data_IF_195155273232
#
_entry.id   IF_195155273232
#
_cell.length_a   1.000
_cell.length_b   1.000
_cell.length_c   1.000
_cell.angle_alpha   90.00
_cell.angle_beta   90.00
_cell.angle_gamma   90.00
#
_symmetry.space_group_name_H-M   'P 1'
#
loop_
_entity.id
_entity.type
_entity.pdbx_description
1 polymer ?
#
# COMPACT_ATOMS: atom_id res chain seq x y z
N UNK A 1 11.19 20.65 15.38
CA UNK A 1 11.19 19.93 13.92
C UNK A 1 11.11 18.04 13.50
N UNK A 2 10.14 18.21 13.06
CA UNK A 2 9.88 16.26 12.96
C UNK A 2 11.34 15.13 12.61
N UNK A 3 11.40 14.31 12.88
CA UNK A 3 12.30 13.91 12.08
C UNK A 3 11.22 12.95 10.54
N UNK A 4 12.11 13.18 9.61
CA UNK A 4 11.22 12.16 8.31
C UNK A 4 11.15 10.97 8.20
N UNK A 5 10.10 10.62 8.09
CA UNK A 5 9.85 8.79 8.10
C UNK A 5 10.29 8.96 6.39
N UNK A 6 11.37 8.53 5.68
CA UNK A 6 11.45 8.73 4.54
C UNK A 6 11.25 7.42 4.49
N UNK A 7 10.32 6.92 3.31
CA UNK A 7 9.64 5.64 2.80
C UNK A 7 10.70 5.56 1.66
N UNK A 8 11.43 6.54 0.48
CA UNK A 8 12.07 6.48 -0.82
C UNK A 8 13.06 5.73 0.13
N UNK A 9 14.08 5.85 1.33
CA UNK A 9 15.24 5.18 1.82
C UNK A 9 14.92 3.68 1.77
N UNK A 10 13.56 3.97 2.36
CA UNK A 10 13.17 2.60 3.16
C UNK A 10 12.87 1.36 2.25
N UNK A 11 12.21 2.00 1.10
CA UNK A 11 11.76 1.23 -0.14
C UNK A 11 12.94 0.88 -1.15
N UNK A 12 14.18 1.48 -1.20
CA UNK A 12 15.36 1.26 -1.84
C UNK A 12 15.76 -0.10 -0.91
N UNK A 13 16.01 0.01 0.60
CA UNK A 13 16.61 -0.82 0.92
C UNK A 13 16.08 -2.02 1.35
N UNK A 14 14.53 -1.80 0.80
CA UNK A 14 13.75 -3.61 0.66
C UNK A 14 13.75 -3.47 -0.80
N UNK A 15 14.37 -3.37 -1.89
CA UNK A 15 14.42 -3.42 -3.11
C UNK A 15 15.45 -4.23 -3.45
N UNK A 16 17.01 -3.67 -2.64
CA UNK A 16 18.16 -4.09 -3.07
C UNK A 16 17.94 -5.88 -1.66
N UNK A 17 17.64 -5.50 -0.68
CA UNK A 17 16.93 -7.17 -0.14
C UNK A 17 16.48 -8.20 -1.10
N UNK A 18 15.18 -7.54 -1.56
CA UNK A 18 14.84 -8.59 -2.99
C UNK A 18 15.43 -8.52 -3.57
N UNK A 19 16.04 -7.82 -4.45
CA UNK A 19 17.38 -8.08 -5.61
C UNK A 19 18.26 -9.27 -5.21
N UNK A 20 19.04 -9.44 -3.86
CA UNK A 20 19.81 -9.98 -3.36
C UNK A 20 19.43 -11.77 -3.04
N UNK A 21 18.08 -12.12 -2.89
CA UNK A 21 17.11 -13.00 -3.00
C UNK A 21 17.03 -13.38 -4.16
N UNK A 22 16.29 -12.92 -5.19
CA UNK A 22 16.18 -13.05 -6.35
C UNK A 22 17.40 -13.59 -7.03
N UNK A 23 18.30 -12.93 -6.66
CA UNK A 23 20.12 -13.28 -7.13
C UNK A 23 20.45 -14.76 -6.98
N UNK A 24 20.06 -15.59 -5.55
CA UNK A 24 20.44 -16.44 -5.43
C UNK A 24 19.22 -17.56 -6.15
N UNK A 25 18.05 -17.46 -6.12
CA UNK A 25 16.86 -18.12 -6.57
C UNK A 25 17.42 -18.62 -7.74
N UNK A 26 17.62 -17.73 -8.59
CA UNK A 26 18.30 -17.83 -10.12
C UNK A 26 20.02 -18.16 -9.98
N UNK A 27 20.66 -18.25 -9.25
CA UNK A 27 22.13 -18.66 -9.19
C UNK A 27 21.31 -20.01 -8.88
N UNK A 28 20.70 -20.72 -8.41
CA UNK A 28 20.06 -21.63 -7.76
C UNK A 28 19.28 -23.05 -9.05
N UNK A 29 19.84 -22.08 -9.71
CA UNK A 29 18.71 -22.69 -11.28
C UNK A 29 17.42 -22.68 -11.23
N UNK A 30 17.04 -21.71 -9.83
CA UNK A 30 15.45 -21.84 -10.34
C UNK A 30 15.07 -20.20 -11.03
N UNK A 31 13.59 -20.23 -11.91
CA UNK A 31 12.97 -19.41 -12.26
C UNK A 31 12.85 -18.07 -11.41
N UNK A 32 12.78 -16.90 -12.03
CA UNK A 32 12.71 -15.41 -11.23
C UNK A 32 11.34 -15.60 -10.77
N UNK A 33 11.03 -14.89 -9.77
CA UNK A 33 9.19 -14.46 -9.65
C UNK A 33 8.53 -13.71 -10.24
N UNK A 34 7.51 -13.64 -10.91
CA UNK A 34 6.84 -13.07 -11.64
C UNK A 34 5.32 -12.26 -11.34
N UNK A 35 5.82 -11.23 -11.33
CA UNK A 35 4.78 -10.04 -10.93
C UNK A 35 3.45 -9.46 -12.27
N UNK A 36 2.85 -9.84 -12.44
CA UNK A 36 1.40 -9.94 -13.68
C UNK A 36 0.94 -8.20 -12.89
N UNK A 37 0.48 -7.35 -14.06
CA UNK A 37 -0.46 -6.34 -13.72
C UNK A 37 -1.38 -6.30 -14.94
N UNK A 38 -2.87 -6.18 -14.14
CA UNK A 38 -4.23 -5.88 -15.69
C UNK A 38 -4.47 -4.40 -15.35
N UNK A 39 -4.20 -3.76 -16.33
CA UNK A 39 -4.44 -2.46 -16.35
C UNK A 39 -5.81 -2.24 -17.52
N UNK A 40 -6.70 -1.79 -16.77
CA UNK A 40 -8.51 -0.92 -17.62
C UNK A 40 -8.65 0.35 -17.99
N UNK A 41 -8.50 0.87 -18.92
CA UNK A 41 -8.64 2.22 -18.93
C UNK A 41 -7.66 3.20 -19.30
N UNK A 42 -7.48 4.30 -19.63
CA UNK A 42 -6.46 5.02 -20.03
C UNK A 42 -5.97 6.19 -19.12
N UNK A 43 -6.89 5.97 -17.51
CA UNK A 43 -5.95 6.90 -16.01
C UNK A 43 -4.70 7.21 -16.13
N UNK A 44 -4.35 7.87 -16.31
CA UNK A 44 -2.69 8.80 -16.18
C UNK A 44 -1.89 8.58 -15.20
N UNK A 45 -2.87 8.22 -13.68
CA UNK A 45 -2.64 7.87 -13.05
C UNK A 45 -1.76 6.27 -12.32
N UNK A 46 -2.96 5.62 -13.21
CA UNK A 46 -2.78 4.48 -13.03
C UNK A 46 -1.52 3.76 -14.30
N UNK A 47 -1.44 4.45 -15.46
CA UNK A 47 -0.22 4.17 -15.91
C UNK A 47 0.83 4.39 -15.63
N UNK A 48 1.33 5.82 -14.51
CA UNK A 48 2.64 5.92 -14.26
C UNK A 48 2.70 5.28 -13.29
N UNK A 49 2.08 4.59 -12.03
CA UNK A 49 1.78 3.59 -11.21
C UNK A 49 2.19 2.44 -11.60
N UNK A 50 1.61 1.85 -12.67
CA UNK A 50 2.44 0.70 -13.82
C UNK A 50 3.70 0.27 -13.87
N UNK A 51 3.57 1.74 -14.90
CA UNK A 51 5.28 1.49 -15.27
C UNK A 51 6.32 1.93 -14.23
N UNK A 52 6.30 2.38 -13.23
CA UNK A 52 7.14 1.95 -12.12
C UNK A 52 6.89 0.67 -11.73
N UNK A 53 5.85 -0.28 -11.52
CA UNK A 53 6.26 -1.21 -11.03
C UNK A 53 6.83 -2.24 -12.10
N UNK A 54 6.52 -2.23 -13.40
CA UNK A 54 7.49 -2.53 -14.19
C UNK A 54 8.90 -2.25 -14.38
N UNK A 55 9.09 -1.17 -13.99
CA UNK A 55 10.54 -0.51 -13.66
C UNK A 55 11.12 -1.26 -12.58
N UNK A 56 10.43 -1.35 -11.20
CA UNK A 56 11.08 -1.72 -9.92
C UNK A 56 10.77 -3.36 -10.33
N UNK A 57 10.15 -4.33 -11.01
CA UNK A 57 10.67 -5.27 -11.23
C UNK A 57 11.67 -5.89 -12.30
N UNK A 58 12.12 -5.18 -13.13
CA UNK A 58 13.63 -5.18 -13.70
C UNK A 58 14.73 -4.51 -12.65
N UNK A 59 14.17 -3.68 -11.75
CA UNK A 59 15.51 -3.49 -11.05
C UNK A 59 16.07 -4.38 -10.44
N UNK A 60 15.08 -5.37 -9.74
CA UNK A 60 15.40 -6.32 -8.56
C UNK A 60 15.25 -7.76 -9.68
N UNK A 61 15.34 -7.63 -10.63
CA UNK A 61 15.12 -9.15 -11.23
C UNK A 61 14.04 -10.02 -11.36
N UNK A 62 12.85 -9.48 -11.08
CA UNK A 62 11.61 -10.15 -11.40
C UNK A 62 10.95 -10.33 -12.89
N UNK A 63 10.40 -11.22 -13.21
CA UNK A 63 9.56 -11.56 -14.31
C UNK A 63 8.73 -10.57 -14.18
N UNK A 64 7.95 -9.70 -15.30
CA UNK A 64 7.34 -9.00 -15.45
C UNK A 64 6.03 -9.35 -16.55
N UNK A 65 4.87 -8.91 -16.49
CA UNK A 65 3.71 -9.18 -17.60
C UNK A 65 2.99 -7.81 -17.67
N UNK A 66 2.17 -6.93 -18.87
CA UNK A 66 1.92 -6.22 -18.20
C UNK A 66 0.23 -5.95 -19.44
N UNK A 67 -1.08 -6.63 -18.59
CA UNK A 67 -2.04 -6.71 -19.91
C UNK A 67 -2.92 -5.32 -19.49
N UNK A 68 -2.99 -5.03 -20.91
CA UNK A 68 -3.53 -3.54 -21.28
C UNK A 68 -5.37 -3.60 -22.05
N UNK A 69 -6.03 -3.42 -21.70
CA UNK A 69 -7.07 -3.31 -21.75
C UNK A 69 -7.81 -1.97 -21.91
N UNK A 70 -8.67 -1.97 -22.67
CA UNK A 70 -9.88 -0.44 -23.24
C UNK A 70 -10.76 -0.39 -22.17
N UNK A 71 -11.11 0.72 -21.85
CA UNK A 71 -12.27 1.09 -21.15
C UNK A 71 -13.72 0.64 -20.73
N UNK A 72 -13.94 0.01 -22.70
CA UNK A 72 -14.87 -0.70 -22.66
C UNK A 72 -14.79 -2.22 -23.26
N UNK A 73 -13.61 -2.92 -22.23
CA UNK A 73 -13.78 -4.18 -22.00
C UNK A 73 -14.77 -4.41 -21.07
N UNK A 74 -15.21 -5.91 -21.54
CA UNK A 74 -16.40 -6.08 -20.40
C UNK A 74 -16.03 -7.03 -19.17
N UNK A 75 -16.62 -6.85 -18.67
CA UNK A 75 -15.99 -7.46 -17.41
C UNK A 75 -16.33 -9.24 -17.32
N UNK A 76 -17.21 -9.83 -18.52
CA UNK A 76 -16.81 -11.61 -18.62
C UNK A 76 -15.06 -11.19 -19.12
N UNK A 77 -15.04 -11.10 -20.26
CA UNK A 77 -13.36 -10.52 -20.21
C UNK A 77 -12.25 -10.10 -19.99
N UNK A 78 -12.90 -9.52 -18.60
CA UNK A 78 -11.85 -9.22 -17.87
C UNK A 78 -11.65 -10.18 -16.12
N UNK A 79 -12.78 -10.72 -16.31
CA UNK A 79 -13.01 -12.08 -15.29
C UNK A 79 -12.02 -13.63 -16.02
N UNK A 80 -12.20 -13.20 -17.40
CA UNK A 80 -11.69 -14.80 -18.00
C UNK A 80 -10.36 -14.57 -18.19
N UNK A 81 -9.54 -13.42 -18.38
CA UNK A 81 -8.62 -13.32 -18.20
C UNK A 81 -7.81 -13.47 -16.35
N UNK A 82 -8.53 -13.05 -15.78
CA UNK A 82 -8.11 -13.12 -14.45
C UNK A 82 -8.19 -14.32 -14.00
N UNK A 83 -8.92 -15.47 -14.53
CA UNK A 83 -9.26 -17.02 -14.74
C UNK A 83 -8.05 -17.54 -15.44
N UNK A 84 -6.81 -17.36 -16.39
CA UNK A 84 -5.74 -17.31 -17.11
C UNK A 84 -4.78 -17.44 -15.92
N UNK A 85 -4.88 -16.11 -15.60
CA UNK A 85 -3.54 -15.41 -14.44
C UNK A 85 -3.52 -16.86 -13.35
N UNK A 86 -4.51 -16.67 -12.93
CA UNK A 86 -5.00 -17.71 -11.93
C UNK A 86 -4.34 -19.07 -11.89
N UNK A 87 -4.44 -19.50 -13.45
CA UNK A 87 -3.89 -21.12 -13.41
C UNK A 87 -2.98 -20.80 -13.94
N UNK A 88 -2.20 -20.20 -14.48
CA UNK A 88 -0.91 -19.94 -15.04
C UNK A 88 0.21 -20.16 -14.01
N UNK A 89 1.23 -21.55 -14.10
CA UNK A 89 1.77 -21.70 -13.01
C UNK A 89 3.39 -20.53 -13.13
N UNK A 90 3.21 -20.14 -13.94
CA UNK A 90 4.48 -18.93 -14.07
C UNK A 90 4.13 -17.54 -13.08
N UNK A 91 2.83 -17.64 -13.18
CA UNK A 91 2.79 -16.73 -12.41
C UNK A 91 2.65 -17.04 -11.25
N UNK A 92 3.45 -15.84 -9.79
CA UNK A 92 3.37 -15.78 -8.42
C UNK A 92 2.28 -14.88 -8.10
N UNK A 93 2.24 -14.15 -8.83
CA UNK A 93 1.02 -13.16 -7.98
C UNK A 93 0.80 -12.02 -8.87
N UNK A 94 -0.31 -11.49 -9.07
CA UNK A 94 -1.15 -10.43 -9.93
C UNK A 94 -1.61 -9.04 -9.13
N UNK A 95 -2.00 -8.18 -10.16
CA UNK A 95 -3.03 -6.94 -9.34
C UNK A 95 -3.72 -6.75 -10.73
N UNK A 96 -5.36 -6.08 -10.59
CA UNK A 96 -6.17 -5.81 -11.15
C UNK A 96 -5.98 -4.22 -10.78
N UNK A 97 -5.65 -3.18 -11.54
CA UNK A 97 -5.28 -1.25 -11.03
C UNK A 97 -6.39 -1.28 -10.82
N UNK A 98 -6.74 -0.73 -9.98
CA UNK A 98 -7.25 0.23 -9.42
C UNK A 98 -7.43 1.48 -9.74
N UNK A 99 -8.56 2.51 -9.70
CA UNK A 99 -10.12 2.48 -10.24
C UNK A 99 -10.42 1.75 -11.28
N UNK A 100 -11.35 0.59 -11.13
CA UNK A 100 -12.13 0.16 -12.67
C UNK A 100 -12.76 1.07 -13.46
N UNK A 101 -13.41 1.02 -14.74
CA UNK A 101 -14.31 1.82 -14.59
C UNK A 101 -15.59 1.62 -14.20
N UNK A 102 -16.59 2.44 -13.92
CA UNK A 102 -17.72 2.02 -12.81
C UNK A 102 -18.59 1.67 -12.72
N UNK A 103 -18.96 0.72 -14.07
CA UNK A 103 -20.23 0.06 -14.72
C UNK A 103 -19.45 -1.33 -14.32
N UNK A 104 -18.32 -1.63 -13.86
CA UNK A 104 -17.64 -3.02 -13.07
C UNK A 104 -18.04 -3.01 -11.67
N UNK A 105 -17.91 -4.25 -11.77
CA UNK A 105 -18.51 -5.08 -10.21
C UNK A 105 -17.39 -5.26 -9.54
N UNK A 106 -16.33 -3.67 -8.59
CA UNK A 106 -14.82 -4.08 -8.40
C UNK A 106 -14.72 -5.01 -7.49
N UNK A 107 -16.25 -5.70 -6.44
CA UNK A 107 -15.85 -6.29 -5.32
C UNK A 107 -15.99 -8.17 -6.31
N UNK A 108 -16.60 -8.46 -7.05
CA UNK A 108 -16.58 -9.69 -8.60
C UNK A 108 -15.29 -9.66 -8.84
N UNK A 109 -14.62 -8.70 -8.96
CA UNK A 109 -13.25 -8.61 -9.66
C UNK A 109 -12.01 -9.27 -8.92
N UNK A 110 -12.29 -8.59 -7.63
CA UNK A 110 -11.38 -8.88 -6.73
C UNK A 110 -11.59 -10.19 -5.53
N UNK A 111 -12.27 -10.41 -5.91
CA UNK A 111 -13.04 -11.87 -5.61
C UNK A 111 -12.45 -13.18 -6.27
N UNK A 112 -12.67 -12.96 -7.75
CA UNK A 112 -12.01 -13.57 -8.75
C UNK A 112 -10.86 -13.82 -8.68
N UNK A 113 -9.82 -13.35 -8.15
CA UNK A 113 -8.41 -13.02 -7.86
C UNK A 113 -8.19 -14.60 -6.72
N UNK A 114 -7.59 -15.12 -7.39
CA UNK A 114 -7.01 -16.39 -6.10
C UNK A 114 -6.25 -16.33 -5.49
N UNK A 115 -6.52 -16.28 -3.83
CA UNK A 115 -5.70 -15.42 -2.87
C UNK A 115 -4.33 -15.87 -2.72
N UNK A 116 -3.78 -16.37 -3.03
CA UNK A 116 -2.88 -17.36 -3.10
C UNK A 116 -1.90 -16.60 -4.36
N UNK A 117 -2.88 -15.92 -5.26
CA UNK A 117 -1.89 -14.63 -5.98
C UNK A 117 -2.17 -13.06 -6.19
N UNK A 118 -3.12 -13.40 -5.08
CA UNK A 118 -3.24 -11.73 -4.95
C UNK A 118 -2.51 -10.73 -3.98
N UNK A 119 -1.18 -10.82 -4.50
CA UNK A 119 -0.06 -10.18 -3.33
C UNK A 119 -0.47 -8.56 -3.44
N UNK A 120 -1.91 -7.94 -3.62
CA UNK A 120 -2.29 -6.42 -3.37
C UNK A 120 -3.08 -6.72 -1.86
N UNK A 121 -3.32 -7.69 -1.82
CA UNK A 121 -3.87 -8.27 -0.19
C UNK A 121 -5.27 -7.82 -0.08
N UNK A 122 -6.05 -7.73 -1.27
CA UNK A 122 -7.14 -6.65 -1.34
C UNK A 122 -8.76 -8.53 -1.34
N UNK A 123 -8.03 -9.39 -0.94
CA UNK A 123 -9.36 -10.48 -1.65
C UNK A 123 -9.41 -10.74 0.04
N UNK A 124 -11.05 -10.94 0.24
CA UNK A 124 -11.76 -10.75 1.57
C UNK A 124 -10.98 -12.51 2.26
N UNK A 125 -10.60 -13.57 1.65
CA UNK A 125 -9.79 -14.57 2.64
C UNK A 125 -8.55 -13.63 2.81
N UNK A 126 -7.77 -12.94 2.46
CA UNK A 126 -6.71 -12.71 2.91
C UNK A 126 -6.59 -11.49 4.06
N UNK A 127 -8.08 -10.44 3.30
CA UNK A 127 -8.17 -9.52 4.43
C UNK A 127 -8.62 -10.51 6.01
N UNK A 128 -9.42 -11.77 6.13
CA UNK A 128 -10.29 -12.54 6.94
C UNK A 128 -9.00 -13.02 7.87
N UNK A 129 -7.80 -13.61 6.84
CA UNK A 129 -6.50 -14.28 7.73
C UNK A 129 -5.70 -13.37 8.44
N UNK A 130 -4.96 -12.19 7.98
CA UNK A 130 -5.22 -10.95 8.45
C UNK A 130 -5.44 -10.46 9.90
N UNK A 131 -6.65 -10.34 9.79
CA UNK A 131 -7.54 -10.01 10.77
C UNK A 131 -7.68 -10.81 12.59
N UNK A 132 -7.81 -12.41 11.92
CA UNK A 132 -7.17 -13.66 12.59
C UNK A 132 -6.27 -13.60 13.26
N UNK A 133 -4.87 -12.49 13.01
CA UNK A 133 -3.36 -13.14 12.41
C UNK A 133 -3.07 -14.34 12.28
N UNK A 134 -3.29 -15.00 11.15
CA UNK A 134 -2.52 -15.71 10.42
C UNK A 134 -2.11 -15.48 9.50
N UNK A 135 -1.20 -16.37 8.41
CA UNK A 135 -0.46 -16.16 7.65
C UNK A 135 -1.01 -15.55 6.21
N UNK A 136 -0.91 -14.78 5.64
CA UNK A 136 -1.30 -14.31 4.80
C UNK A 136 -0.93 -12.68 3.73
N UNK A 137 -1.01 -12.58 3.05
CA UNK A 137 -0.84 -11.22 2.24
C UNK A 137 -0.70 -9.99 2.65
N UNK A 138 -0.64 -9.06 3.48
CA UNK A 138 -0.99 -7.82 4.13
C UNK A 138 -1.08 -6.92 2.78
N UNK A 139 -2.42 -6.49 3.17
CA UNK A 139 -2.78 -4.86 1.86
C UNK A 139 -1.91 -4.15 1.83
N UNK A 140 -0.75 -3.91 0.59
CA UNK A 140 0.37 -3.32 -0.15
C UNK A 140 0.56 -2.03 0.67
N UNK A 141 -0.27 -1.14 0.84
CA UNK A 141 -0.26 0.24 1.33
C UNK A 141 -0.44 -0.02 3.12
N UNK A 142 -0.92 -0.70 3.57
CA UNK A 142 -0.59 -1.33 5.47
C UNK A 142 0.81 -1.74 5.48
N UNK A 143 0.54 -2.57 4.77
CA UNK A 143 2.29 -3.55 5.23
C UNK A 143 3.51 -2.58 5.06
N UNK A 144 3.60 -1.43 4.23
CA UNK A 144 4.41 -0.31 4.10
C UNK A 144 4.55 0.23 5.04
N UNK A 145 3.09 0.89 5.76
CA UNK A 145 3.47 1.47 6.68
C UNK A 145 3.67 0.86 8.12
N UNK A 146 3.61 -0.25 8.26
CA UNK A 146 3.81 -1.15 9.23
C UNK A 146 5.22 -1.11 8.85
N UNK A 147 6.12 -1.68 8.06
CA UNK A 147 7.49 -1.87 8.03
C UNK A 147 8.28 -0.70 7.73
N UNK A 148 7.55 0.62 7.80
CA UNK A 148 7.75 1.71 7.45
C UNK A 148 7.83 2.16 9.55
N UNK A 149 7.33 1.90 10.01
CA UNK A 149 7.46 2.49 11.57
C UNK A 149 8.07 1.08 12.44
N UNK A 150 8.38 0.01 11.85
CA UNK A 150 9.59 -0.90 12.21
C UNK A 150 10.40 -0.57 11.92
N UNK A 151 10.96 -0.12 10.47
CA UNK A 151 12.41 0.20 10.11
C UNK A 151 13.16 1.28 10.89
N UNK A 152 12.04 2.24 11.15
CA UNK A 152 12.53 3.69 11.98
C UNK A 152 12.64 3.29 13.37
N UNK A 153 11.97 2.06 14.67
CA UNK A 153 11.73 1.59 15.31
C UNK A 153 11.16 2.61 16.12
N UNK A 154 9.97 3.06 15.49
CA UNK A 154 8.60 3.95 16.41
C UNK A 154 8.05 2.76 16.73
N UNK A 155 7.90 3.15 18.32
CA UNK A 155 7.29 2.46 19.59
C UNK A 155 5.48 2.49 19.49
N UNK A 156 5.08 1.55 18.67
CA UNK A 156 3.44 1.86 18.92
C UNK A 156 3.03 0.98 20.11
N UNK A 157 3.84 0.06 20.71
CA UNK A 157 2.93 -0.61 22.21
C UNK A 157 2.34 0.32 22.97
N UNK A 158 1.13 0.15 23.70
CA UNK A 158 0.65 0.92 24.50
C UNK A 158 -0.01 2.20 23.92
N UNK A 159 0.45 2.82 22.54
CA UNK A 159 0.35 4.12 21.87
C UNK A 159 -1.14 4.04 21.75
N UNK A 160 -1.73 5.30 21.74
CA UNK A 160 -3.14 5.97 20.64
C UNK A 160 -3.12 6.09 19.76
N UNK A 161 -3.33 5.46 18.55
CA UNK A 161 -3.57 5.32 17.27
C UNK A 161 -4.60 5.91 16.44
N UNK A 162 -4.68 7.15 16.17
CA UNK A 162 -5.71 7.35 15.38
C UNK A 162 -5.39 6.96 13.87
N UNK A 163 -6.71 6.62 13.51
CA UNK A 163 -6.97 6.15 11.94
C UNK A 163 -7.65 7.20 11.15
N UNK A 164 -8.02 8.30 10.13
CA UNK A 164 -9.23 9.49 9.79
C UNK A 164 -8.77 8.32 8.72
N UNK A 165 -10.21 7.91 8.16
CA UNK A 165 -10.56 7.00 6.98
C UNK A 165 -10.36 5.47 7.34
N UNK A 166 -12.05 5.21 7.04
CA UNK A 166 -12.62 3.75 6.97
C UNK A 166 -12.15 2.69 5.68
N UNK A 167 -11.81 3.07 4.57
CA UNK A 167 -11.39 2.45 3.02
C UNK A 167 -11.23 1.02 3.61
N UNK A 168 -11.72 0.51 2.33
CA UNK A 168 -11.49 -1.69 2.71
C UNK A 168 -9.68 -1.98 2.52
N UNK A 169 -8.92 -0.49 1.70
CA UNK A 169 -7.66 -0.51 1.16
C UNK A 169 -6.47 -0.58 2.29
N UNK A 170 -7.34 0.61 3.24
CA UNK A 170 -6.34 1.38 4.19
C UNK A 170 -6.79 1.39 4.93
N UNK A 171 -7.70 2.37 5.74
CA UNK A 171 -8.35 2.68 6.99
C UNK A 171 -8.47 1.22 7.92
N UNK A 172 -9.28 0.14 7.61
CA UNK A 172 -10.44 -1.02 7.99
C UNK A 172 -8.94 -2.07 8.33
N UNK A 173 -7.74 -2.10 7.03
CA UNK A 173 -6.53 -2.93 7.44
C UNK A 173 -5.98 -2.62 8.41
N UNK A 174 -5.52 -1.19 8.79
CA UNK A 174 -4.71 -0.55 9.50
C UNK A 174 -5.63 -0.58 10.67
N UNK A 175 -6.60 -0.49 10.58
CA UNK A 175 -6.93 -0.45 12.60
C UNK A 175 -7.23 -1.43 13.19
N UNK A 176 -6.67 -2.78 12.30
CA UNK A 176 -6.48 -4.35 12.79
C UNK A 176 -4.98 -4.59 13.41
N UNK A 177 -4.32 -3.92 12.08
CA UNK A 177 -2.38 -3.95 11.76
C UNK A 177 -1.99 -3.42 13.07
N UNK A 178 -2.61 -2.40 13.60
CA UNK A 178 -2.41 -1.27 14.97
C UNK A 178 -2.37 -2.16 15.90
N UNK A 179 -3.62 -2.45 16.33
CA UNK A 179 -4.35 -2.87 17.06
C UNK A 179 -3.80 -4.55 17.33
N UNK A 180 -3.70 -5.37 16.66
CA UNK A 180 -2.73 -6.51 16.73
C UNK A 180 -1.79 -7.22 17.74
N UNK A 181 -1.57 -8.27 18.00
CA UNK A 181 -0.48 -8.37 19.41
C UNK A 181 0.96 -8.03 18.51
N UNK A 182 2.20 -7.64 18.78
CA UNK A 182 3.41 -7.78 18.09
C UNK A 182 3.72 -6.61 18.13
N UNK A 183 4.55 -6.06 17.56
CA UNK A 183 5.72 -5.34 16.91
C UNK A 183 5.53 -4.89 15.41
N UNK A 184 5.29 -3.90 14.84
CA UNK A 184 4.83 -2.93 15.42
C UNK A 184 3.05 -3.52 15.53
N UNK A 185 2.42 -2.62 16.34
CA UNK A 185 1.17 -2.96 16.79
C UNK A 185 0.82 -2.84 17.99
N UNK A 186 0.23 -3.60 19.13
CA UNK A 186 -0.12 -3.24 20.62
C UNK A 186 -0.74 -2.05 20.70
N UNK A 187 -1.34 -1.39 19.94
CA UNK A 187 -2.06 0.06 19.96
C UNK A 187 -3.33 0.43 20.53
N UNK A 188 -3.77 1.10 21.28
CA UNK A 188 -5.28 1.80 21.55
C UNK A 188 -5.47 2.44 20.09
N UNK A 189 -6.50 1.40 19.41
CA UNK A 189 -6.97 2.45 18.03
C UNK A 189 -8.31 2.91 17.66
N UNK A 190 -7.91 3.72 17.66
CA UNK A 190 -9.52 4.81 17.22
C UNK A 190 -9.57 5.15 15.70
N UNK A 191 -10.52 4.16 14.95
CA UNK A 191 -10.91 4.05 13.47
C UNK A 191 -11.95 5.35 13.53
N UNK A 192 -11.73 6.71 13.18
CA UNK A 192 -12.31 7.68 12.43
C UNK A 192 -13.06 8.22 10.85
N UNK A 193 -14.23 8.73 10.34
CA UNK A 193 -13.99 8.83 9.27
C UNK A 193 -15.50 10.53 9.01
N UNK A 194 -16.37 10.03 7.96
CA UNK A 194 -17.08 11.94 7.96
C UNK A 194 -18.22 11.47 8.51
N UNK A 195 -18.62 10.30 9.37
CA UNK A 195 -19.46 10.78 10.50
C UNK A 195 -19.03 11.14 11.49
N UNK A 196 -17.69 10.79 12.01
CA UNK A 196 -17.07 10.78 13.19
C UNK A 196 -16.77 12.61 13.73
N UNK A 197 -18.05 13.03 14.47
CA UNK A 197 -18.01 13.84 15.16
C UNK A 197 -16.81 14.66 15.68
N UNK A 198 -16.33 15.69 15.49
CA UNK A 198 -15.34 16.31 16.11
C UNK A 198 -14.17 15.67 16.17
N UNK A 199 -13.32 15.12 15.33
CA UNK A 199 -12.51 14.34 14.84
C UNK A 199 -11.05 14.81 15.61
N UNK A 200 -10.97 16.26 15.75
CA UNK A 200 -10.08 16.77 16.93
C UNK A 200 -9.89 16.43 18.22
N UNK A 201 -11.29 15.85 18.71
CA UNK A 201 -10.63 15.62 20.41
C UNK A 201 -10.44 14.08 20.23
N UNK A 202 -10.03 13.19 19.11
CA UNK A 202 -9.16 12.00 19.06
C UNK A 202 -8.13 12.39 18.78
N UNK A 203 -7.72 13.11 17.60
CA UNK A 203 -6.29 13.25 17.26
C UNK A 203 -5.50 14.29 18.03
N UNK A 204 -5.94 15.42 18.68
CA UNK A 204 -5.42 15.85 20.15
C UNK A 204 -4.59 15.00 20.94
N UNK A 205 -5.57 13.88 21.36
CA UNK A 205 -4.70 12.69 22.20
C UNK A 205 -4.19 11.76 21.80
N UNK A 206 -3.80 11.61 20.38
CA UNK A 206 -3.11 10.54 19.30
C UNK A 206 -1.78 10.71 19.72
N UNK A 207 -0.60 9.60 20.11
CA UNK A 207 0.41 9.50 19.54
C UNK A 207 1.26 8.79 18.58
N UNK A 208 -0.11 8.22 17.21
CA UNK A 208 0.15 8.22 16.32
C UNK A 208 -1.08 8.92 15.69
N UNK A 209 -0.71 9.32 14.67
CA UNK A 209 -1.95 10.07 13.66
C UNK A 209 -1.60 9.33 11.92
N UNK A 210 -2.43 8.35 11.66
CA UNK A 210 -2.66 7.88 10.45
C UNK A 210 -3.68 8.31 9.34
N UNK A 211 -3.59 9.24 8.41
CA UNK A 211 -4.58 9.88 7.06
C UNK A 211 -4.72 8.91 6.59
N UNK A 212 -5.84 8.50 5.70
CA UNK A 212 -6.23 8.41 4.52
C UNK A 212 -7.40 8.57 3.75
N UNK A 213 -7.50 10.09 4.16
CA UNK A 213 -8.76 9.98 3.35
C UNK A 213 -8.77 10.58 1.75
N UNK A 214 -8.05 11.10 1.30
CA UNK A 214 -7.63 11.36 -0.16
C UNK A 214 -7.87 13.29 -0.14
N UNK A 215 -7.98 13.98 1.04
CA UNK A 215 -8.02 15.08 1.04
C UNK A 215 -7.19 15.88 1.61
N UNK A 216 -6.41 17.12 0.21
CA UNK A 216 -5.49 17.65 0.42
C UNK A 216 -5.96 18.53 2.37
N UNK A 217 -4.61 18.57 2.80
CA UNK A 217 -4.33 19.41 4.15
C UNK A 217 -5.22 19.77 5.00
N UNK A 218 -5.82 18.31 4.79
CA UNK A 218 -6.94 17.94 6.31
C UNK A 218 -6.30 17.94 7.36
N UNK A 219 -5.43 17.28 8.01
CA UNK A 219 -4.98 17.51 9.13
C UNK A 219 -4.05 18.58 9.23
N UNK A 220 -4.20 19.50 10.84
CA UNK A 220 -3.63 20.72 10.72
C UNK A 220 -2.71 20.57 11.97
N UNK A 221 -1.95 21.31 12.00
CA UNK A 221 -0.84 21.03 13.50
C UNK A 221 -1.65 21.59 14.65
N UNK A 222 -2.69 22.41 15.01
CA UNK A 222 -3.67 22.71 15.83
C UNK A 222 -4.53 21.17 16.26
N UNK A 223 -4.80 20.40 14.95
CA UNK A 223 -5.28 19.11 15.54
C UNK A 223 -4.83 17.63 16.55
N UNK A 224 -2.76 18.19 16.27
CA UNK A 224 -2.23 16.40 16.92
C UNK A 224 -1.92 17.16 18.25
N UNK A 225 -1.19 15.92 18.33
CA UNK A 225 -0.94 16.06 19.95
C UNK A 225 1.17 16.22 19.62
N UNK A 226 1.66 17.13 20.93
CA UNK A 226 2.81 17.53 20.46
C UNK A 226 3.69 16.51 20.61
N UNK A 227 5.03 16.29 19.50
CA UNK A 227 5.38 14.66 19.67
C UNK A 227 4.53 13.79 18.84
N UNK A 228 3.65 13.73 18.23
CA UNK A 228 2.71 12.84 17.63
C UNK A 228 3.54 12.63 16.32
N UNK A 229 3.20 11.22 16.24
CA UNK A 229 3.63 10.46 15.06
C UNK A 229 2.99 10.45 13.81
N UNK A 230 3.34 10.99 12.07
CA UNK A 230 2.22 10.99 11.60
C UNK A 230 2.44 10.61 10.46
N UNK A 231 1.77 9.91 9.67
CA UNK A 231 2.02 9.11 8.28
C UNK A 231 0.43 9.18 7.50
N UNK A 232 1.31 10.24 6.57
CA UNK A 232 0.13 11.17 5.52
C UNK A 232 0.05 9.78 3.91
N UNK A 233 -0.60 9.06 4.31
CA UNK A 233 -1.17 8.15 3.32
C UNK A 233 -1.47 8.60 1.92
N UNK A 234 -2.23 9.85 2.14
CA UNK A 234 -3.06 10.73 1.06
C UNK A 234 -1.91 11.07 -0.43
N UNK A 235 -2.47 10.82 -1.39
CA UNK A 235 -1.68 11.30 -2.78
C UNK A 235 -2.94 12.18 -3.45
N UNK A 236 -3.29 13.51 -3.54
CA UNK A 236 -3.80 14.10 -4.47
C UNK A 236 -3.39 14.89 -5.15
N UNK A 237 -4.08 15.07 -6.73
CA UNK A 237 -3.05 15.85 -8.01
C UNK A 237 -3.82 17.40 -7.47
N UNK A 238 -2.86 18.34 -6.78
CA UNK A 238 -3.62 19.66 -7.10
C UNK A 238 -2.85 20.45 -8.50
N UNK A 239 -3.87 20.59 -8.87
CA UNK A 239 -3.58 21.91 -9.95
C UNK A 239 -2.88 23.32 -10.03
N UNK A 240 -1.83 23.25 -10.17
CA UNK A 240 -1.03 24.58 -10.52
C UNK A 240 -0.24 25.00 -11.79
N UNK A 241 0.16 25.85 -11.57
CA UNK A 241 0.62 26.31 -13.41
C UNK A 241 2.20 26.06 -13.29
N UNK A 242 2.33 24.70 -12.88
CA UNK A 242 4.07 24.86 -13.28
C UNK A 242 3.67 23.98 -14.70
N UNK A 243 5.20 23.28 -15.38
CA UNK A 243 5.09 22.76 -16.00
C UNK A 243 4.69 21.54 -16.34
N UNK A 244 4.07 21.05 -15.44
CA UNK A 244 3.32 19.69 -15.27
C UNK A 244 1.90 19.72 -15.15
N UNK A 245 0.93 20.92 -15.06
CA UNK A 245 0.19 21.29 -14.54
C UNK A 245 -0.62 21.04 -13.20
N UNK A 246 0.43 19.99 -12.33
CA UNK A 246 0.19 19.82 -11.24
C UNK A 246 0.97 19.39 -9.78
N UNK A 247 0.92 19.72 -8.71
CA UNK A 247 1.81 19.09 -7.94
C UNK A 247 1.09 18.05 -6.84
N UNK A 248 1.82 17.03 -6.52
CA UNK A 248 1.04 15.86 -5.38
C UNK A 248 1.10 16.40 -4.00
N UNK A 249 -0.08 16.13 -3.07
CA UNK A 249 0.08 16.99 -2.11
C UNK A 249 -0.64 15.57 -1.25
N UNK A 250 -0.50 15.43 -0.04
CA UNK A 250 -0.97 14.45 1.04
C UNK A 250 -2.15 14.93 1.67
N UNK A 251 -2.73 14.47 3.14
CA UNK A 251 -3.96 14.73 3.66
C UNK A 251 -3.30 15.63 4.99
N UNK A 252 -2.16 15.59 5.00
CA UNK A 252 -1.44 16.61 6.29
C UNK A 252 -0.75 17.50 5.58
N UNK A 253 -1.63 19.10 5.97
CA UNK A 253 -0.58 20.29 6.20
C UNK A 253 0.65 20.19 6.86
N UNK A 254 1.83 19.86 6.12
CA UNK A 254 3.33 19.24 6.48
C UNK A 254 3.87 20.41 7.09
N UNK A 255 3.99 21.44 6.27
CA UNK A 255 4.71 22.82 6.79
C UNK A 255 3.89 23.04 8.20
N UNK A 256 2.79 22.95 8.59
CA UNK A 256 2.84 23.12 10.08
C UNK A 256 2.83 22.48 11.09
N UNK A 257 2.53 20.99 10.48
CA UNK A 257 2.52 19.81 11.20
C UNK A 257 4.03 19.51 11.61
N UNK A 258 5.18 19.97 10.91
CA UNK A 258 6.46 19.55 10.84
C UNK A 258 6.91 19.97 11.89
N UNK A 259 6.47 21.18 12.68
CA UNK A 259 6.97 22.03 13.61
C UNK A 259 6.63 21.15 14.57
N UNK A 260 5.52 20.52 14.98
CA UNK A 260 4.87 19.91 16.46
C UNK A 260 5.21 18.12 16.36
N UNK A 261 5.14 17.56 15.18
CA UNK A 261 5.07 16.07 15.14
C UNK A 261 6.57 15.85 15.85
N UNK A 262 7.02 14.83 16.34
CA UNK A 262 8.49 14.09 16.53
C UNK A 262 9.01 13.34 14.97
N UNK A 263 7.57 12.91 14.13
CA UNK A 263 8.01 12.19 12.85
C UNK A 263 6.95 12.60 11.86
N UNK A 264 7.12 12.34 10.54
CA UNK A 264 6.28 12.86 9.31
C UNK A 264 6.89 12.37 8.42
N UNK A 265 5.84 11.26 7.94
CA UNK A 265 6.21 11.13 6.70
C UNK A 265 5.97 12.01 5.33
N UNK A 266 6.91 12.70 4.65
CA UNK A 266 6.82 13.46 3.45
C UNK A 266 5.56 13.10 2.49
N UNK A 267 4.92 13.66 1.59
CA UNK A 267 4.11 13.44 0.31
C UNK A 267 4.84 14.53 -1.21
N UNK A 268 5.14 13.93 -1.90
CA UNK A 268 5.56 12.57 -1.65
C UNK A 268 6.61 12.27 -1.11
N UNK A 269 7.24 10.78 -1.23
CA UNK A 269 8.25 9.94 -0.93
C UNK A 269 8.22 9.23 0.43
N UNK A 270 6.72 9.44 0.99
CA UNK A 270 7.00 8.76 2.35
C UNK A 270 5.87 7.39 1.88
N UNK A 271 4.70 7.24 2.09
CA UNK A 271 4.00 5.84 1.91
C UNK A 271 3.92 5.15 0.94
N UNK A 272 3.82 6.22 -0.26
CA UNK A 272 3.79 5.42 -1.75
C UNK A 272 4.87 4.70 -2.06
N UNK A 273 6.01 5.02 -2.40
CA UNK A 273 7.15 4.09 -2.44
C UNK A 273 7.17 2.56 -1.79
N UNK A 274 6.77 2.52 -0.26
CA UNK A 274 6.53 1.56 0.43
C UNK A 274 5.32 0.79 -0.36
N UNK A 275 4.40 1.28 -0.69
CA UNK A 275 3.36 0.48 -0.93
C UNK A 275 3.93 -0.49 -2.44
N UNK A 276 4.73 0.19 -2.91
CA UNK A 276 5.36 -0.64 -4.13
C UNK A 276 6.39 -1.43 -3.93
N UNK A 277 6.89 -1.38 -2.86
CA UNK A 277 8.12 -2.27 -2.11
C UNK A 277 7.50 -3.45 -1.84
N UNK A 278 6.20 -3.12 -0.75
CA UNK A 278 5.53 -4.05 -0.54
C UNK A 278 4.80 -4.87 -1.41
N UNK A 279 4.00 -4.60 -2.49
CA UNK A 279 3.96 -4.87 -3.38
C UNK A 279 5.09 -6.53 -4.32
N UNK A 280 6.03 -5.88 -4.29
CA UNK A 280 7.51 -6.94 -4.83
C UNK A 280 7.27 -7.64 -3.63
N UNK A 281 7.67 -7.51 -2.42
CA UNK A 281 7.93 -8.35 -0.95
C UNK A 281 6.76 -9.69 -1.31
N UNK A 282 5.31 -8.93 -0.87
CA UNK A 282 4.16 -9.83 -1.24
C UNK A 282 4.26 -11.06 -2.61
N UNK A 283 4.94 -10.48 -3.88
CA UNK A 283 5.07 -11.23 -5.18
C UNK A 283 6.31 -12.28 -4.37
N UNK A 284 7.60 -12.33 -4.05
CA UNK A 284 8.27 -13.08 -3.28
C UNK A 284 8.12 -14.10 -2.56
N UNK A 285 7.21 -13.59 -1.36
CA UNK A 285 6.39 -14.55 -0.51
C UNK A 285 5.54 -15.53 -1.38
N UNK A 286 4.65 -15.29 -2.36
CA UNK A 286 3.67 -15.79 -2.83
C UNK A 286 4.63 -16.93 -3.80
N UNK A 287 5.53 -16.67 -4.36
CA UNK A 287 7.07 -17.70 -5.20
C UNK A 287 7.30 -18.64 -4.02
N UNK A 288 7.75 -17.99 -3.08
CA UNK A 288 8.09 -18.87 -2.02
C UNK A 288 7.04 -20.24 -1.46
N UNK A 289 5.61 -19.97 -1.34
CA UNK A 289 5.04 -20.23 -0.90
C UNK A 289 4.14 -21.40 -1.81
N UNK A 290 4.40 -20.94 -3.13
CA UNK A 290 3.76 -21.84 -4.27
C UNK A 290 4.40 -23.27 -4.18
N UNK A 291 6.20 -23.19 -3.47
CA UNK A 291 6.65 -24.59 -3.70
C UNK A 291 7.44 -24.69 -4.91
N UNK A 292 6.67 -24.30 -6.20
CA UNK A 292 7.05 -24.48 -7.57
C UNK A 292 8.41 -24.13 -7.66
N UNK A 293 9.29 -25.04 -7.97
CA UNK A 293 10.98 -24.75 -8.29
C UNK A 293 11.75 -25.63 -9.35
N UNK A 294 11.26 -24.59 -10.53
CA UNK A 294 11.77 -25.62 -11.75
C UNK A 294 10.59 -26.69 -12.09
#
# INVERSE_FOLDING_TARGET
MAQILDGLKISKEIKQEIKIEVAKITASGNRAPHLAAILVGENGASKAYVNSKVKDCAEIGFQSSLFKFASDISEEELLDKIKELNENPEIDGFIVQLPLPKEMDQEKIIMAINPKKDVDGFHPENFGKMALEMETFLPATPFGIITLLERYNITTEGKNCVIIGRSRIVGKPMSILMGRKGNPGNSTVTLTHSYTTDIEEFTKNADIVITALGNPHFLKAEMIKDGAVIVDVGITRVENDSKKGYYLAGDVDYESCEKKASWITPVPGGVGPMTRAMLLKNTILAYNNSGIKN
#
